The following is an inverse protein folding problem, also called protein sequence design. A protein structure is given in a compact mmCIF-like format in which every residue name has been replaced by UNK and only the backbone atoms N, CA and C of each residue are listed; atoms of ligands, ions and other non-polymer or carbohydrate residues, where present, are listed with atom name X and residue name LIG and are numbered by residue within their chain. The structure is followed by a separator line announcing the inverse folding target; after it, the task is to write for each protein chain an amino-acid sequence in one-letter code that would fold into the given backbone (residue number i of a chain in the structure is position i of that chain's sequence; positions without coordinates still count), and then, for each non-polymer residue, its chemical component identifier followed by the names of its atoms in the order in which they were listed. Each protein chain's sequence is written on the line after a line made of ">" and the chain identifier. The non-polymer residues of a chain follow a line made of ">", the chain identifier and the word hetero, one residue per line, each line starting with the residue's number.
data_IF_676150439846
#
_entry.id   IF_676150439846
#
_cell.length_a   1.000
_cell.length_b   1.000
_cell.length_c   1.000
_cell.angle_alpha   90.00
_cell.angle_beta   90.00
_cell.angle_gamma   90.00
#
_symmetry.space_group_name_H-M   'P 1'
#
loop_
_entity.id
_entity.type
_entity.pdbx_description
1 polymer ?
#
# COMPACT_ATOMS: atom_id res chain seq x y z
N UNK A 1 -21.09 -4.52 -7.32
CA UNK A 1 -20.27 -5.98 -7.40
C UNK A 1 -18.96 -5.52 -7.58
N UNK A 2 -18.10 -5.19 -6.26
CA UNK A 2 -16.83 -5.14 -6.62
C UNK A 2 -16.31 -5.25 -8.15
N UNK A 3 -15.50 -4.55 -9.56
CA UNK A 3 -15.05 -4.99 -10.54
C UNK A 3 -13.51 -5.06 -10.14
N UNK A 4 -13.31 -6.35 -9.78
CA UNK A 4 -11.40 -6.55 -9.42
C UNK A 4 -10.45 -6.34 -10.35
N UNK A 5 -11.53 -6.62 -11.66
CA UNK A 5 -10.90 -6.47 -12.92
C UNK A 5 -9.97 -5.10 -13.38
N UNK A 6 -11.33 -3.96 -13.13
CA UNK A 6 -10.93 -2.44 -13.37
C UNK A 6 -9.67 -1.89 -11.97
N UNK A 7 -10.08 -2.94 -10.85
CA UNK A 7 -8.88 -2.13 -10.02
C UNK A 7 -7.21 -2.57 -10.50
N UNK A 8 -7.61 -4.04 -10.89
CA UNK A 8 -6.26 -4.63 -11.20
C UNK A 8 -5.35 -4.13 -12.27
N UNK A 9 -6.44 -3.55 -13.43
CA UNK A 9 -5.99 -3.27 -14.60
C UNK A 9 -5.72 -1.49 -14.57
N UNK A 10 -6.21 -0.92 -13.36
CA UNK A 10 -5.61 0.54 -12.60
C UNK A 10 -4.59 0.65 -12.52
N UNK A 11 -3.99 -0.66 -11.65
CA UNK A 11 -2.56 -0.55 -10.64
C UNK A 11 -1.36 -1.08 -12.02
N UNK A 12 -1.75 -1.95 -12.76
CA UNK A 12 -1.17 -1.87 -14.01
C UNK A 12 -0.68 -0.94 -14.84
N UNK A 13 -1.64 -0.20 -15.13
CA UNK A 13 -1.49 0.92 -15.99
C UNK A 13 -0.63 1.77 -15.44
N UNK A 14 -0.70 2.05 -14.15
CA UNK A 14 -0.05 3.27 -13.07
C UNK A 14 1.29 2.54 -13.30
N UNK A 15 1.64 1.44 -12.86
CA UNK A 15 2.62 1.05 -13.05
C UNK A 15 3.45 0.68 -14.61
N UNK A 16 2.57 0.53 -15.65
CA UNK A 16 2.99 1.06 -16.80
C UNK A 16 3.43 1.92 -17.23
N UNK A 17 3.17 3.23 -16.83
CA UNK A 17 3.36 4.65 -16.66
C UNK A 17 4.70 5.49 -16.58
N UNK A 18 4.91 4.47 -14.76
CA UNK A 18 5.62 5.04 -14.08
C UNK A 18 7.17 4.58 -13.32
N UNK A 19 6.88 2.45 -14.21
CA UNK A 19 7.98 1.88 -13.93
C UNK A 19 8.86 1.99 -14.73
N UNK A 20 7.81 2.27 -16.16
CA UNK A 20 8.24 1.68 -17.75
C UNK A 20 9.83 2.49 -17.69
N UNK A 21 10.48 1.53 -17.68
CA UNK A 21 12.64 2.05 -18.25
C UNK A 21 13.29 2.37 -16.77
N UNK A 22 12.73 1.86 -16.05
CA UNK A 22 13.07 1.96 -14.42
C UNK A 22 13.38 0.38 -13.99
N UNK A 23 12.91 -0.06 -14.45
CA UNK A 23 12.41 -1.60 -14.44
C UNK A 23 11.59 -2.48 -15.07
N UNK A 24 12.61 -3.72 -15.17
CA UNK A 24 11.67 -5.01 -16.26
C UNK A 24 10.33 -4.94 -16.01
N UNK A 25 9.62 -5.64 -17.02
CA UNK A 25 7.96 -5.75 -16.40
C UNK A 25 7.48 -7.14 -15.74
N UNK A 26 8.87 -7.80 -15.24
CA UNK A 26 8.73 -8.90 -14.23
C UNK A 26 9.33 -8.19 -13.18
N UNK A 27 9.69 -7.09 -12.53
CA UNK A 27 10.42 -6.55 -11.15
C UNK A 27 9.18 -5.61 -11.20
N UNK A 28 8.38 -5.24 -11.72
CA UNK A 28 6.96 -4.62 -11.62
C UNK A 28 6.24 -5.05 -9.78
N UNK A 29 6.02 -6.24 -9.87
CA UNK A 29 5.67 -6.82 -8.44
C UNK A 29 6.53 -6.68 -6.97
N UNK A 30 8.17 -6.50 -7.56
CA UNK A 30 8.62 -6.36 -6.35
C UNK A 30 8.62 -5.16 -5.54
N UNK A 31 7.85 -3.95 -6.46
CA UNK A 31 8.08 -2.95 -5.95
C UNK A 31 6.10 -2.71 -5.93
N UNK A 32 5.11 -2.73 -6.51
CA UNK A 32 3.74 -2.97 -6.15
C UNK A 32 3.16 -3.87 -4.88
N UNK A 33 3.32 -5.05 -4.99
CA UNK A 33 3.63 -5.72 -3.65
C UNK A 33 3.76 -5.21 -2.36
N UNK A 34 5.03 -4.68 -2.25
CA UNK A 34 4.55 -3.84 -0.76
C UNK A 34 4.05 -2.74 -0.39
N UNK A 35 3.95 -2.09 -1.56
CA UNK A 35 2.45 -0.90 -1.53
C UNK A 35 1.31 -1.48 -1.27
N UNK A 36 1.30 -2.74 -2.16
CA UNK A 36 -0.46 -2.77 -1.64
C UNK A 36 -0.45 -3.50 -0.29
N UNK A 37 0.37 -3.94 0.47
CA UNK A 37 0.57 -4.77 1.69
C UNK A 37 0.36 -3.38 2.45
N UNK A 38 1.20 -2.23 2.41
CA UNK A 38 0.98 -1.38 3.35
C UNK A 38 -0.74 -1.14 2.61
N UNK A 39 -0.90 -0.07 2.02
CA UNK A 39 -2.77 -0.38 1.70
C UNK A 39 -3.75 -1.14 2.68
N UNK A 40 -3.52 -2.64 1.92
CA UNK A 40 -3.80 -3.25 3.10
C UNK A 40 -4.06 -2.93 4.42
N UNK A 41 -2.60 -2.85 5.24
CA UNK A 41 -2.62 -2.39 6.54
C UNK A 41 -3.37 -1.22 6.69
N UNK A 42 -2.74 -0.14 6.37
CA UNK A 42 -3.97 0.87 6.40
C UNK A 42 -5.27 1.20 6.13
N UNK A 43 -5.78 -0.07 5.17
CA UNK A 43 -7.15 0.09 5.12
C UNK A 43 -8.22 -0.69 6.73
N UNK A 44 -6.93 -1.65 7.15
CA UNK A 44 -7.86 -2.82 8.20
C UNK A 44 -7.72 -1.99 9.42
N UNK A 45 -6.76 -0.63 9.29
CA UNK A 45 -6.29 0.18 10.70
C UNK A 45 -7.51 1.24 10.59
N UNK A 46 -7.84 1.99 9.68
CA UNK A 46 -8.84 3.12 9.45
C UNK A 46 -9.91 2.79 9.90
N UNK A 47 -10.68 1.73 10.27
CA UNK A 47 -11.58 2.00 11.83
C UNK A 47 -11.68 2.11 12.68
N UNK A 48 -10.38 2.16 13.32
CA UNK A 48 -9.64 2.49 14.73
C UNK A 48 -8.26 3.40 14.90
N UNK A 49 -8.48 4.39 13.83
CA UNK A 49 -7.51 5.23 13.47
C UNK A 49 -6.91 6.09 14.43
N UNK A 50 -7.89 6.39 15.15
CA UNK A 50 -7.60 7.52 16.41
C UNK A 50 -7.00 6.86 17.42
N UNK A 51 -7.62 5.69 18.03
CA UNK A 51 -6.66 4.90 19.15
C UNK A 51 -5.76 4.54 18.50
N UNK A 52 -4.94 4.16 17.10
CA UNK A 52 -4.08 3.60 16.77
C UNK A 52 -3.07 5.45 17.19
N UNK A 53 -3.25 6.10 16.83
CA UNK A 53 -2.43 7.59 16.70
C UNK A 53 -2.44 7.86 17.92
N UNK A 54 -3.25 7.54 18.95
CA UNK A 54 -3.40 7.54 20.31
C UNK A 54 -2.36 6.68 21.15
N UNK A 55 -1.98 5.49 21.26
CA UNK A 55 -1.43 4.95 21.10
C UNK A 55 0.17 4.96 20.79
N UNK A 56 0.51 5.70 19.19
CA UNK A 56 1.80 5.66 19.07
C UNK A 56 2.08 6.86 20.03
N UNK A 57 1.30 8.20 20.25
CA UNK A 57 2.08 9.22 20.66
C UNK A 57 1.91 8.84 22.17
N UNK A 58 1.25 7.77 23.06
CA UNK A 58 1.70 7.27 24.32
C UNK A 58 2.77 6.48 24.17
N UNK A 59 3.39 5.91 23.39
CA UNK A 59 4.55 5.02 23.42
C UNK A 59 5.77 5.63 22.37
N UNK A 60 5.64 6.35 21.82
CA UNK A 60 6.44 7.34 20.90
C UNK A 60 7.43 7.84 22.10
N UNK A 61 9.05 7.34 22.10
CA UNK A 61 10.12 7.40 22.44
C UNK A 61 10.33 6.47 23.34
N UNK A 62 9.70 5.49 23.75
CA UNK A 62 9.76 4.67 24.56
C UNK A 62 10.16 3.07 24.29
N UNK A 63 9.91 3.25 22.48
CA UNK A 63 10.75 1.71 21.69
C UNK A 63 12.17 2.69 21.21
N UNK A 64 12.95 1.70 21.90
CA UNK A 64 14.75 1.69 21.58
C UNK A 64 14.86 1.83 20.35
#
# INVERSE_FOLDING_TARGET
>A
MSNHNEISSFIWKVCDDELRGLFKPHEYGDVILPFVVLRRLDCLLEPKKDEVVELYNQIKGRVI
#
